data_IF_055422429248
#
_entry.id   IF_055422429248
#
_cell.length_a   1.000
_cell.length_b   1.000
_cell.length_c   1.000
_cell.angle_alpha   90.00
_cell.angle_beta   90.00
_cell.angle_gamma   90.00
#
_symmetry.space_group_name_H-M   'P 1'
#
loop_
_entity.id
_entity.type
_entity.pdbx_description
1 polymer ?
#
# COMPACT_ATOMS: atom_id res chain seq x y z
N UNK A 1 -38.88 3.94 -23.74
CA UNK A 1 -37.98 4.83 -23.58
C UNK A 1 -36.71 4.97 -23.58
N UNK A 2 -36.39 5.45 -24.36
CA UNK A 2 -34.70 5.69 -25.41
C UNK A 2 -33.88 6.53 -24.89
N UNK A 3 -32.53 4.97 -24.30
CA UNK A 3 -32.03 5.46 -23.80
C UNK A 3 -30.66 6.18 -24.95
N UNK A 4 -30.75 7.53 -24.88
CA UNK A 4 -29.38 8.22 -25.79
C UNK A 4 -29.89 9.38 -25.25
N UNK A 5 -29.15 9.64 -24.29
CA UNK A 5 -28.71 11.02 -23.71
C UNK A 5 -27.18 11.29 -23.74
N UNK A 6 -27.00 11.84 -24.64
CA UNK A 6 -25.42 12.70 -24.87
C UNK A 6 -24.71 13.24 -23.83
N UNK A 7 -25.30 13.56 -22.73
CA UNK A 7 -24.69 13.72 -21.23
C UNK A 7 -24.56 12.63 -20.13
N UNK A 8 -24.51 11.93 -20.32
CA UNK A 8 -23.93 10.31 -20.26
C UNK A 8 -22.50 10.43 -20.90
N UNK A 9 -22.18 11.07 -21.89
CA UNK A 9 -20.87 10.60 -22.53
C UNK A 9 -19.55 11.14 -22.01
N UNK A 10 -19.15 10.34 -20.94
CA UNK A 10 -18.12 10.61 -20.24
C UNK A 10 -18.14 11.71 -19.16
N UNK A 11 -18.39 11.95 -18.33
CA UNK A 11 -17.98 12.78 -17.00
C UNK A 11 -16.76 13.01 -17.15
N UNK A 12 -16.02 13.79 -17.52
CA UNK A 12 -14.52 13.99 -17.62
C UNK A 12 -14.48 15.07 -16.34
N UNK A 13 -13.76 14.24 -15.30
CA UNK A 13 -13.34 14.62 -13.89
C UNK A 13 -12.89 15.49 -14.05
N UNK A 14 -11.42 15.23 -14.45
CA UNK A 14 -10.44 16.09 -14.75
C UNK A 14 -9.78 16.47 -15.87
N UNK A 15 -10.44 17.49 -17.04
CA UNK A 15 -9.70 17.57 -17.95
C UNK A 15 -8.58 17.94 -18.48
N UNK A 16 -7.61 17.48 -19.27
CA UNK A 16 -6.24 18.18 -19.33
C UNK A 16 -4.98 17.60 -18.61
N UNK A 17 -4.66 18.69 -18.52
CA UNK A 17 -3.10 18.69 -17.27
C UNK A 17 -3.45 17.99 -15.70
N UNK A 18 -4.62 18.35 -15.38
CA UNK A 18 -5.07 17.90 -14.26
C UNK A 18 -5.63 16.33 -14.39
N UNK A 19 -5.78 15.70 -15.35
CA UNK A 19 -6.74 14.51 -15.74
C UNK A 19 -5.30 13.60 -15.84
N UNK A 20 -3.97 14.14 -16.38
CA UNK A 20 -2.61 13.47 -16.40
C UNK A 20 -2.07 13.64 -14.72
N UNK A 21 -1.91 14.82 -13.99
CA UNK A 21 -0.99 14.16 -12.78
C UNK A 21 -1.75 13.45 -12.48
N UNK A 22 -3.47 13.75 -11.65
CA UNK A 22 -4.08 13.15 -10.84
C UNK A 22 -4.65 11.43 -11.43
N UNK A 23 -5.44 11.41 -12.70
CA UNK A 23 -5.36 9.94 -13.04
C UNK A 23 -4.33 9.13 -13.15
N UNK A 24 -3.12 9.73 -13.90
CA UNK A 24 -1.92 8.95 -14.30
C UNK A 24 -0.85 9.06 -13.39
N UNK A 25 -0.13 10.21 -13.12
CA UNK A 25 1.20 10.38 -12.84
C UNK A 25 0.54 9.94 -11.06
N UNK A 26 -0.12 10.54 -10.18
CA UNK A 26 -0.41 10.25 -9.35
C UNK A 26 -0.28 8.85 -8.61
N UNK A 27 -1.16 7.66 -9.38
CA UNK A 27 -0.81 6.54 -9.20
C UNK A 27 0.38 5.75 -9.25
N UNK A 28 1.10 6.63 -10.50
CA UNK A 28 2.97 5.74 -10.57
C UNK A 28 3.58 6.46 -9.31
N UNK A 29 3.19 7.38 -8.53
CA UNK A 29 4.21 8.14 -7.42
C UNK A 29 3.97 7.09 -6.38
N UNK A 30 2.56 6.16 -6.72
CA UNK A 30 2.36 5.52 -5.21
C UNK A 30 3.53 3.74 -5.72
N UNK A 31 3.95 3.86 -7.06
CA UNK A 31 4.97 2.92 -7.35
C UNK A 31 6.69 2.88 -6.25
N UNK A 32 6.98 4.43 -5.96
CA UNK A 32 8.06 4.75 -5.79
C UNK A 32 8.46 4.10 -4.71
N UNK A 33 7.58 3.63 -3.55
CA UNK A 33 8.29 3.17 -2.10
C UNK A 33 8.48 1.50 -2.80
N UNK A 34 7.56 0.95 -3.64
CA UNK A 34 7.56 -0.75 -4.41
C UNK A 34 8.52 -0.51 -4.96
N UNK A 35 8.97 0.31 -6.27
CA UNK A 35 10.68 0.34 -6.28
C UNK A 35 11.67 0.45 -5.22
N UNK A 36 11.18 1.33 -4.43
CA UNK A 36 12.44 1.71 -3.68
C UNK A 36 12.84 0.34 -2.53
N UNK A 37 11.88 -0.06 -2.41
CA UNK A 37 12.26 -1.66 -1.06
C UNK A 37 12.42 -2.72 -2.02
N UNK A 38 12.05 -2.65 -3.45
CA UNK A 38 12.40 -4.28 -4.43
C UNK A 38 14.21 -3.85 -5.09
N UNK A 39 14.53 -2.42 -5.12
CA UNK A 39 15.57 -2.47 -5.96
C UNK A 39 17.16 -1.37 -5.51
N UNK A 40 16.13 -0.95 -4.34
CA UNK A 40 17.31 -0.19 -3.08
C UNK A 40 17.97 -1.14 -2.11
N UNK A 41 18.95 -0.97 -2.31
CA UNK A 41 19.86 -1.83 -0.48
C UNK A 41 19.73 -0.93 0.60
N UNK A 42 18.91 -1.67 1.61
CA UNK A 42 18.13 -1.08 2.94
C UNK A 42 16.81 -0.43 2.33
N UNK A 43 16.40 -0.53 1.07
CA UNK A 43 14.95 0.34 1.06
C UNK A 43 13.70 -0.19 1.95
N UNK A 44 13.48 -1.22 1.89
CA UNK A 44 12.77 -2.09 2.36
C UNK A 44 12.71 -1.43 4.41
N UNK A 45 14.01 -1.22 5.02
CA UNK A 45 14.70 -1.27 5.94
C UNK A 45 13.96 0.89 6.17
N UNK A 46 14.02 1.33 5.29
CA UNK A 46 13.86 2.47 4.91
C UNK A 46 11.85 3.01 5.10
N UNK A 47 11.27 2.02 4.21
CA UNK A 47 9.98 2.20 3.93
C UNK A 47 8.88 1.53 5.51
N UNK A 48 9.74 0.41 5.96
CA UNK A 48 9.10 0.32 7.75
C UNK A 48 9.05 2.22 8.34
N UNK A 49 10.87 2.22 8.32
CA UNK A 49 10.88 3.32 9.27
C UNK A 49 9.93 4.59 9.05
N UNK A 50 9.67 4.56 8.12
CA UNK A 50 8.40 5.91 7.69
C UNK A 50 7.51 5.31 8.14
N UNK A 51 6.59 4.38 8.51
CA UNK A 51 5.29 3.67 8.84
C UNK A 51 5.55 3.51 10.33
N UNK A 52 6.61 3.60 11.21
CA UNK A 52 7.08 3.17 12.36
C UNK A 52 8.13 4.04 12.40
N UNK A 53 7.94 5.16 12.94
CA UNK A 53 9.30 6.12 13.91
C UNK A 53 10.49 5.47 14.63
N UNK A 54 11.57 5.07 14.15
CA UNK A 54 12.26 4.68 15.35
C UNK A 54 11.97 2.99 15.32
N UNK A 55 10.90 2.56 14.74
CA UNK A 55 11.29 0.92 14.71
C UNK A 55 12.16 0.18 14.58
N UNK A 56 12.88 -0.19 15.37
CA UNK A 56 14.04 -1.37 15.06
C UNK A 56 12.98 -2.46 14.55
N UNK A 57 13.88 -3.48 13.19
CA UNK A 57 12.96 -4.67 12.73
C UNK A 57 13.40 -5.33 13.24
N UNK A 58 12.24 -5.47 14.20
CA UNK A 58 12.47 -6.84 15.47
C UNK A 58 12.81 -7.73 14.93
N UNK A 59 13.70 -8.68 14.60
CA UNK A 59 13.71 -9.72 14.56
C UNK A 59 12.47 -10.87 14.65
N UNK A 60 11.88 -11.59 13.95
CA UNK A 60 10.74 -12.39 13.26
C UNK A 60 11.34 -13.51 14.62
N UNK A 61 12.58 -14.03 15.12
CA UNK A 61 12.78 -15.08 16.13
C UNK A 61 12.90 -14.06 17.14
N UNK A 62 12.85 -12.68 17.45
CA UNK A 62 12.46 -12.38 19.07
C UNK A 62 11.46 -13.03 20.03
N UNK A 63 11.53 -13.41 21.16
CA UNK A 63 11.07 -13.81 22.42
C UNK A 63 9.69 -13.35 22.18
N UNK A 64 9.31 -12.27 22.12
CA UNK A 64 7.76 -11.25 21.88
C UNK A 64 7.00 -11.76 20.80
N UNK A 65 7.97 -11.88 19.57
CA UNK A 65 7.16 -12.74 18.21
C UNK A 65 6.92 -14.05 18.49
N UNK A 66 7.69 -14.86 19.21
CA UNK A 66 7.44 -16.24 19.51
C UNK A 66 6.02 -16.11 20.48
N UNK A 67 6.08 -15.14 21.44
CA UNK A 67 4.57 -15.40 22.40
C UNK A 67 3.64 -14.70 21.25
N UNK A 68 3.29 -14.32 20.75
CA UNK A 68 2.24 -13.65 19.88
C UNK A 68 2.31 -14.92 18.71
N UNK A 69 3.40 -15.49 17.89
CA UNK A 69 2.77 -16.57 17.16
C UNK A 69 2.32 -18.27 17.90
N UNK A 70 2.70 -18.08 19.09
CA UNK A 70 2.23 -19.07 19.94
C UNK A 70 0.59 -18.87 20.58
N UNK A 71 -0.02 -17.95 21.00
CA UNK A 71 -1.14 -17.49 20.93
C UNK A 71 -1.77 -17.39 19.94
N UNK A 72 -1.22 -17.52 18.73
CA UNK A 72 -1.93 -17.00 17.53
C UNK A 72 -2.22 -19.02 17.45
N UNK A 73 -1.50 -19.46 17.27
CA UNK A 73 -1.21 -20.94 16.79
C UNK A 73 -2.17 -21.60 18.08
N UNK A 74 -2.11 -21.67 19.36
CA UNK A 74 -2.76 -22.11 20.44
C UNK A 74 -4.60 -21.43 20.40
N UNK A 75 -4.60 -20.83 19.73
CA UNK A 75 -6.02 -19.64 19.07
C UNK A 75 -6.63 -20.65 18.22
N UNK A 76 -6.19 -21.34 17.33
CA UNK A 76 -6.49 -21.85 16.15
C UNK A 76 -6.86 -23.83 16.72
N UNK A 77 -6.38 -23.95 18.21
CA UNK A 77 -6.89 -25.19 18.81
C UNK A 77 -8.75 -25.09 19.74
N UNK A 78 -9.06 -23.96 19.70
CA UNK A 78 -10.49 -23.89 20.35
C UNK A 78 -11.13 -23.82 18.81
N UNK A 79 -11.71 -24.07 18.37
CA UNK A 79 -12.95 -24.34 17.68
C UNK A 79 -13.26 -25.77 17.37
#
# INVERSE_FOLDING_TARGET
MHMNDPRAQRFNALPGLYGLIFLNLEPLSTLIPAIATIFVPGGAAWFYNEQVPGGVIQSVDGPHTRMVLGQLVNGTHAS
#
